data_IF_909805199550
#
_entry.id   IF_909805199550
#
_cell.length_a   1.000
_cell.length_b   1.000
_cell.length_c   1.000
_cell.angle_alpha   90.00
_cell.angle_beta   90.00
_cell.angle_gamma   90.00
#
_symmetry.space_group_name_H-M   'P 1'
#
loop_
_entity.id
_entity.type
_entity.pdbx_description
1 polymer ?
#
# COMPACT_ATOMS: atom_id res chain seq x y z
N UNK A 1 -8.77 4.83 -12.06
CA UNK A 1 -7.14 5.25 -11.34
C UNK A 1 -6.61 3.75 -11.23
N UNK A 2 -5.35 4.05 -11.51
CA UNK A 2 -4.35 2.45 -11.64
C UNK A 2 -4.62 2.12 -9.77
N UNK A 3 -4.80 0.59 -9.64
CA UNK A 3 -4.72 -0.11 -8.00
C UNK A 3 -3.24 -0.70 -8.11
N UNK A 4 -2.72 -0.91 -7.06
CA UNK A 4 -0.93 -1.60 -6.81
C UNK A 4 -1.83 -2.87 -7.10
N UNK A 5 -1.12 -4.04 -7.25
CA UNK A 5 -1.48 -5.63 -7.58
C UNK A 5 -1.39 -5.64 -5.78
N UNK A 6 -2.16 -6.91 -5.54
CA UNK A 6 -1.95 -7.66 -4.52
C UNK A 6 -1.12 -8.72 -4.75
N UNK A 7 0.21 -8.43 -3.74
CA UNK A 7 1.46 -9.42 -3.89
C UNK A 7 2.68 -8.51 -4.01
N UNK A 8 1.84 -7.16 -4.36
CA UNK A 8 3.51 -6.31 -4.84
C UNK A 8 4.09 -5.73 -3.70
N UNK A 9 5.20 -5.37 -4.21
CA UNK A 9 6.20 -4.55 -2.94
C UNK A 9 6.34 -3.23 -3.24
N UNK A 10 6.16 -1.90 -2.09
CA UNK A 10 6.54 -0.83 -2.38
C UNK A 10 7.28 -0.21 -1.34
N UNK A 11 8.00 1.28 -1.52
CA UNK A 11 8.81 1.19 -1.10
C UNK A 11 8.57 2.99 -0.25
N UNK A 12 8.13 3.46 0.80
CA UNK A 12 7.92 5.23 1.40
C UNK A 12 9.09 5.58 0.65
N UNK A 13 9.12 6.68 -0.08
CA UNK A 13 10.18 7.48 -0.39
C UNK A 13 10.58 8.46 0.25
N UNK A 14 10.14 8.33 1.80
CA UNK A 14 10.55 9.53 2.52
C UNK A 14 11.45 8.76 3.87
N UNK A 15 10.74 7.52 4.09
CA UNK A 15 11.47 7.04 5.43
C UNK A 15 11.97 5.32 4.64
N UNK A 16 12.09 5.05 3.29
CA UNK A 16 12.70 3.36 2.84
C UNK A 16 12.21 2.83 3.39
N UNK A 17 11.22 2.69 4.11
CA UNK A 17 10.50 1.22 4.56
C UNK A 17 10.00 0.88 3.87
N UNK A 18 10.00 -0.65 3.23
CA UNK A 18 9.30 -1.29 2.51
C UNK A 18 7.94 -2.40 3.16
N UNK A 19 7.10 -2.33 2.47
CA UNK A 19 5.43 -2.72 2.22
C UNK A 19 5.10 -4.02 1.64
N UNK A 20 4.55 -4.84 1.77
CA UNK A 20 3.58 -5.52 0.61
C UNK A 20 2.55 -5.15 0.91
N UNK A 21 1.31 -5.12 -0.21
CA UNK A 21 0.23 -5.05 -0.51
C UNK A 21 -0.24 -6.43 -0.33
N UNK A 22 -1.29 -6.55 0.43
CA UNK A 22 -1.85 -7.51 0.94
C UNK A 22 -3.26 -8.01 0.31
N UNK A 23 -4.00 -6.87 0.43
CA UNK A 23 -5.56 -6.29 -0.31
C UNK A 23 -5.66 -5.27 -0.51
N UNK A 24 -6.63 -5.05 -2.12
CA UNK A 24 -7.43 -4.04 -2.31
C UNK A 24 -9.20 -4.01 -1.97
N UNK A 25 -9.47 -3.35 -1.39
CA UNK A 25 -10.87 -3.25 -0.70
C UNK A 25 -11.72 -2.00 -0.96
N UNK A 26 -12.57 -2.08 -0.46
CA UNK A 26 -13.60 -0.83 -0.55
C UNK A 26 -13.64 -0.61 0.84
N UNK A 27 -13.74 1.03 1.57
CA UNK A 27 -14.25 1.33 3.00
C UNK A 27 -15.71 1.09 3.11
N UNK A 28 -16.46 0.55 3.52
CA UNK A 28 -18.15 -0.15 3.50
C UNK A 28 -18.62 1.12 3.84
N UNK A 29 -18.11 2.15 4.28
CA UNK A 29 -19.29 3.03 4.82
C UNK A 29 -19.36 4.34 3.42
N UNK A 30 -17.97 4.49 3.26
CA UNK A 30 -18.33 5.30 1.83
C UNK A 30 -17.97 4.43 0.63
N UNK A 31 -17.80 3.34 -0.04
CA UNK A 31 -17.33 2.88 -0.84
C UNK A 31 -16.20 3.52 -1.70
N UNK A 32 -14.98 4.21 -1.01
CA UNK A 32 -13.63 4.40 -1.36
C UNK A 32 -12.42 3.62 -1.47
N UNK A 33 -12.11 3.53 -2.36
CA UNK A 33 -10.78 2.23 -2.51
C UNK A 33 -10.02 2.41 -1.47
N UNK A 34 -9.57 1.42 -0.82
CA UNK A 34 -8.59 1.57 -0.03
C UNK A 34 -7.72 0.25 -0.56
N UNK A 35 -6.17 0.43 0.48
CA UNK A 35 -5.15 -0.25 -0.28
C UNK A 35 -4.66 -1.17 1.33
N UNK A 36 -4.50 -2.01 1.61
CA UNK A 36 -4.34 -2.45 2.96
C UNK A 36 -3.01 -3.01 2.98
N UNK A 37 -1.96 -2.46 3.60
CA UNK A 37 -0.34 -3.01 3.00
C UNK A 37 -0.30 -3.58 4.72
N UNK A 38 0.90 -4.25 4.71
CA UNK A 38 2.00 -4.84 5.68
C UNK A 38 3.34 -4.33 5.83
N UNK A 39 3.70 -3.72 6.99
CA UNK A 39 5.50 -3.29 6.39
C UNK A 39 6.35 -4.83 6.65
N UNK A 40 7.50 -5.01 6.22
CA UNK A 40 8.07 -5.72 6.47
C UNK A 40 9.38 -5.89 7.38
N UNK A 41 9.31 -4.88 8.11
CA UNK A 41 9.88 -4.90 9.28
C UNK A 41 9.28 -5.90 10.36
N UNK A 42 10.29 -6.05 11.48
CA UNK A 42 9.89 -7.03 12.69
C UNK A 42 8.56 -6.75 13.37
N UNK A 43 7.96 -5.74 13.08
CA UNK A 43 6.74 -5.17 13.80
C UNK A 43 5.41 -5.17 12.82
N UNK A 44 5.77 -6.05 11.57
CA UNK A 44 4.38 -6.12 10.47
C UNK A 44 3.24 -5.63 10.83
N UNK A 45 3.49 -4.32 10.88
CA UNK A 45 2.15 -3.39 11.04
C UNK A 45 1.06 -3.10 9.46
N UNK A 46 0.10 -4.33 10.20
CA UNK A 46 -1.00 -3.70 8.85
C UNK A 46 -1.68 -2.17 8.85
N UNK A 47 -1.61 -1.68 7.72
CA UNK A 47 -2.35 -0.41 7.41
C UNK A 47 -3.07 -0.56 6.37
N UNK A 48 -3.87 0.45 6.45
CA UNK A 48 -5.14 0.76 5.54
C UNK A 48 -5.09 2.40 5.36
N UNK A 49 -4.87 3.13 3.82
CA UNK A 49 -5.02 4.09 3.60
C UNK A 49 -5.76 3.95 2.17
N UNK A 50 -6.77 4.94 2.55
CA UNK A 50 -7.62 5.56 0.71
C UNK A 50 -6.18 5.07 -0.60
N UNK A 51 -7.04 4.85 -1.67
CA UNK A 51 -6.02 4.48 -2.80
C UNK A 51 -5.59 5.86 -3.55
N UNK A 52 -6.15 6.96 -3.60
CA UNK A 52 -5.96 8.37 -3.69
C UNK A 52 -4.39 8.41 -3.04
N UNK A 53 -4.93 8.30 -1.56
CA UNK A 53 -3.34 8.94 -0.71
C UNK A 53 -2.04 7.99 -0.82
N UNK A 54 -2.71 6.68 -1.22
CA UNK A 54 -1.49 5.73 -1.50
C UNK A 54 -0.49 6.16 -2.48
N UNK A 55 -1.40 5.95 -3.74
CA UNK A 55 -0.88 6.65 -5.40
C UNK A 55 -0.70 7.75 -5.62
N UNK A 56 -0.55 8.77 -4.62
CA UNK A 56 -0.15 10.04 -4.39
C UNK A 56 0.75 10.73 -4.80
N UNK A 57 2.08 9.53 -4.80
CA UNK A 57 4.05 9.52 -5.28
C UNK A 57 4.28 9.62 -4.13
N UNK A 58 4.04 9.34 -2.29
CA UNK A 58 4.75 9.15 -1.26
C UNK A 58 5.49 7.39 -1.52
N UNK A 59 5.04 6.76 -2.50
CA UNK A 59 5.73 5.27 -2.44
C UNK A 59 5.82 5.30 -3.87
N UNK A 60 6.70 4.22 -4.15
CA UNK A 60 6.76 3.52 -5.57
C UNK A 60 6.72 2.50 -5.61
N UNK A 61 6.78 1.53 -6.70
CA UNK A 61 6.55 -0.12 -6.33
C UNK A 61 7.68 -0.05 -7.07
N UNK A 62 8.34 -0.96 -6.17
CA UNK A 62 9.63 -2.07 -5.88
C UNK A 62 9.66 -3.28 -6.89
N UNK A 63 10.80 -3.24 -8.17
CA UNK A 63 10.17 -3.96 -8.82
C UNK A 63 10.65 -5.54 -8.41
N UNK A 64 10.02 -6.76 -8.20
CA UNK A 64 10.16 -8.06 -8.00
C UNK A 64 11.58 -8.22 -8.36
N UNK A 65 12.32 -8.69 -7.92
CA UNK A 65 14.07 -9.37 -7.96
C UNK A 65 13.86 -10.66 -7.67
#
# INVERSE_FOLDING_TARGET
MKKPMVGSYWVHKKTLKEYKVIAVGLWEETLEDCVVYVSLDKEQKCWIRPLEIFMDGRFYNRPYS
#
